data_IF_301772598224
#
_entry.id   IF_301772598224
#
_cell.length_a   1.000
_cell.length_b   1.000
_cell.length_c   1.000
_cell.angle_alpha   90.00
_cell.angle_beta   90.00
_cell.angle_gamma   90.00
#
_symmetry.space_group_name_H-M   'P 1'
#
loop_
_entity.id
_entity.type
_entity.pdbx_description
1 polymer ?
#
# COMPACT_ATOMS: atom_id res chain seq x y z
N UNK A 1 -23.39 7.38 -22.29
CA UNK A 1 -22.38 7.24 -23.14
C UNK A 1 -20.64 8.08 -22.66
N UNK A 2 -20.85 9.33 -23.05
CA UNK A 2 -19.81 10.06 -23.00
C UNK A 2 -18.57 10.07 -21.47
N UNK A 3 -20.36 9.68 -20.40
CA UNK A 3 -19.62 9.58 -18.80
C UNK A 3 -18.60 8.15 -18.97
N UNK A 4 -18.75 7.19 -19.55
CA UNK A 4 -17.98 5.93 -19.58
C UNK A 4 -16.59 6.16 -19.99
N UNK A 5 -16.73 6.72 -21.45
CA UNK A 5 -15.59 7.15 -21.77
C UNK A 5 -14.75 7.70 -21.01
N UNK A 6 -15.37 8.93 -21.01
CA UNK A 6 -14.39 9.86 -19.62
C UNK A 6 -13.80 9.02 -18.41
N UNK A 7 -14.73 8.02 -18.11
CA UNK A 7 -13.74 7.34 -16.83
C UNK A 7 -13.27 6.51 -17.05
N UNK A 8 -13.36 5.48 -18.35
CA UNK A 8 -12.32 4.39 -18.38
C UNK A 8 -11.06 4.97 -18.97
N UNK A 9 -11.48 6.41 -19.91
CA UNK A 9 -9.85 6.77 -19.90
C UNK A 9 -9.09 7.23 -18.62
N UNK A 10 -9.64 7.65 -17.36
CA UNK A 10 -9.28 7.89 -16.17
C UNK A 10 -8.76 6.51 -15.38
N UNK A 11 -8.99 5.37 -15.83
CA UNK A 11 -9.22 3.98 -14.83
C UNK A 11 -7.27 3.89 -15.66
N UNK A 12 -7.71 3.88 -17.53
CA UNK A 12 -6.29 4.23 -17.86
C UNK A 12 -5.09 4.65 -17.68
N UNK A 13 -5.35 5.96 -17.34
CA UNK A 13 -4.21 6.71 -16.83
C UNK A 13 -3.92 6.31 -15.54
N UNK A 14 -4.56 5.46 -14.26
CA UNK A 14 -3.78 4.85 -13.34
C UNK A 14 -3.42 3.77 -13.56
N UNK A 15 -3.87 2.73 -14.41
CA UNK A 15 -3.01 1.68 -15.01
C UNK A 15 -1.80 1.98 -15.60
N UNK A 16 -1.77 2.81 -16.45
CA UNK A 16 0.00 3.34 -16.59
C UNK A 16 0.59 4.09 -15.98
N UNK A 17 0.17 4.58 -15.09
CA UNK A 17 0.91 5.21 -13.85
C UNK A 17 1.65 3.94 -12.89
N UNK A 18 0.56 2.90 -13.16
CA UNK A 18 1.44 2.01 -11.90
C UNK A 18 2.18 0.78 -12.92
N UNK A 19 2.15 0.90 -13.89
CA UNK A 19 3.61 0.17 -15.14
C UNK A 19 4.28 1.07 -14.96
N UNK A 20 4.24 2.49 -15.29
CA UNK A 20 5.18 3.09 -15.10
C UNK A 20 6.14 2.99 -14.03
N UNK A 21 5.58 3.38 -13.00
CA UNK A 21 5.35 3.10 -11.13
C UNK A 21 6.45 1.96 -11.26
N UNK A 22 6.19 0.71 -11.41
CA UNK A 22 6.95 -0.96 -11.35
C UNK A 22 7.77 -0.86 -12.14
N UNK A 23 7.71 -0.51 -13.19
CA UNK A 23 9.22 -0.06 -14.61
C UNK A 23 10.49 0.43 -14.09
N UNK A 24 10.15 2.13 -13.26
CA UNK A 24 11.02 2.91 -12.67
C UNK A 24 11.72 2.30 -11.36
N UNK A 25 10.84 1.64 -10.33
CA UNK A 25 11.15 1.57 -9.28
C UNK A 25 12.26 1.12 -8.80
N UNK A 26 13.00 0.94 -7.95
CA UNK A 26 14.47 0.48 -7.67
C UNK A 26 13.98 -0.69 -6.74
N UNK A 27 13.03 -0.08 -5.75
CA UNK A 27 12.54 -1.54 -4.70
C UNK A 27 11.09 -1.44 -5.27
N UNK A 28 11.23 -2.96 -5.42
CA UNK A 28 9.96 -3.82 -5.80
C UNK A 28 9.24 -4.34 -4.41
N UNK A 29 9.23 -4.22 -3.14
CA UNK A 29 9.28 -4.77 -1.99
C UNK A 29 8.52 -3.98 -1.17
N UNK A 30 7.22 -3.96 -1.15
CA UNK A 30 6.28 -3.52 -0.13
C UNK A 30 5.75 -3.59 1.15
N UNK A 31 5.79 -3.35 2.32
CA UNK A 31 5.41 -3.54 3.62
C UNK A 31 3.85 -3.31 4.14
N UNK A 32 2.74 -3.99 4.30
CA UNK A 32 1.76 -3.40 4.80
C UNK A 32 1.37 -4.30 5.90
N UNK A 33 0.06 -4.07 6.60
CA UNK A 33 -0.26 -4.59 7.66
C UNK A 33 -1.43 -6.36 7.15
N UNK A 34 -2.06 -6.11 6.02
CA UNK A 34 -2.88 -7.27 6.02
C UNK A 34 -2.28 -7.34 4.92
N UNK A 35 -2.41 -8.72 4.02
CA UNK A 35 -2.53 -8.85 2.37
C UNK A 35 -3.74 -8.57 1.43
N UNK A 36 -3.99 -7.03 1.33
CA UNK A 36 -5.17 -6.30 0.93
C UNK A 36 -4.60 -6.79 -0.71
N UNK A 37 -3.52 -6.74 -1.51
CA UNK A 37 -2.71 -5.86 -2.71
C UNK A 37 -2.21 -7.29 -3.44
N UNK A 38 -2.71 -8.18 -2.82
CA UNK A 38 -1.46 -9.33 -3.70
C UNK A 38 -1.95 -9.26 -5.30
N UNK A 39 -3.13 -9.07 -5.29
CA UNK A 39 -3.35 -9.09 -6.97
C UNK A 39 -2.79 -7.66 -7.87
N UNK A 40 -3.21 -6.79 -6.99
CA UNK A 40 -1.66 -5.54 -7.56
C UNK A 40 -0.64 -5.59 -7.35
N UNK A 41 0.09 -6.42 -6.54
CA UNK A 41 1.49 -6.49 -6.80
C UNK A 41 1.65 -7.23 -8.17
N UNK A 42 0.83 -8.41 -8.21
CA UNK A 42 0.94 -9.63 -9.08
C UNK A 42 1.02 -9.07 -10.34
N UNK A 43 0.02 -8.11 -10.53
CA UNK A 43 -0.34 -7.76 -11.92
C UNK A 43 0.56 -6.94 -12.42
N UNK A 44 1.25 -5.57 -11.71
CA UNK A 44 2.59 -4.84 -11.64
C UNK A 44 3.63 -5.32 -11.05
N UNK A 45 4.08 -6.85 -10.98
CA UNK A 45 5.61 -7.14 -11.18
C UNK A 45 5.92 -6.71 -9.57
N UNK A 46 5.25 -6.81 -8.15
CA UNK A 46 5.57 -5.62 -7.32
C UNK A 46 5.51 -7.18 -6.22
N UNK A 47 6.12 -6.75 -4.95
CA UNK A 47 6.65 -8.05 -4.29
C UNK A 47 5.27 -7.28 -2.82
N UNK A 48 4.24 -7.83 -2.05
CA UNK A 48 3.92 -7.62 -0.75
C UNK A 48 4.22 -9.04 -0.18
N UNK A 49 4.82 -8.18 0.93
CA UNK A 49 4.81 -8.49 2.62
C UNK A 49 3.85 -7.93 3.36
N UNK A 50 3.27 -8.85 4.31
CA UNK A 50 1.82 -8.61 5.35
C UNK A 50 2.16 -8.68 6.40
N UNK A 51 2.30 -7.65 7.13
CA UNK A 51 2.33 -7.94 9.16
C UNK A 51 1.04 -9.39 9.20
N UNK A 52 0.11 -9.39 9.12
CA UNK A 52 -1.13 -9.49 9.72
C UNK A 52 -1.55 -10.81 8.57
N UNK A 53 -0.71 -11.38 7.58
CA UNK A 53 -1.53 -12.31 6.42
C UNK A 53 -2.88 -11.99 5.58
N UNK A 54 -3.78 -12.51 5.33
CA UNK A 54 -4.85 -12.17 4.87
C UNK A 54 -6.00 -11.97 5.47
N UNK A 55 -6.05 -12.06 7.07
CA UNK A 55 -7.40 -11.73 8.41
C UNK A 55 -6.49 -10.22 8.84
N UNK A 56 -7.26 -9.39 8.49
CA UNK A 56 -6.65 -8.26 9.71
C UNK A 56 -7.02 -8.09 11.06
N UNK A 57 -8.01 -9.52 11.75
CA UNK A 57 -7.49 -9.64 12.92
C UNK A 57 -6.99 -10.45 13.50
N UNK A 58 -5.73 -11.06 12.50
CA UNK A 58 -5.03 -12.16 12.65
C UNK A 58 -3.57 -11.41 13.82
N UNK A 59 -3.31 -11.70 14.96
CA UNK A 59 -2.07 -11.12 15.74
C UNK A 59 -1.23 -11.95 15.45
N UNK A 60 0.22 -11.02 14.82
CA UNK A 60 1.47 -11.55 14.55
C UNK A 60 2.32 -12.20 15.81
N UNK A 61 2.56 -13.36 15.70
CA UNK A 61 3.30 -13.85 16.66
C UNK A 61 4.96 -13.03 16.68
N UNK A 62 5.39 -13.23 17.93
CA UNK A 62 6.54 -12.60 18.01
C UNK A 62 7.57 -12.87 16.91
N UNK A 63 7.68 -13.90 16.56
CA UNK A 63 8.66 -14.93 15.77
C UNK A 63 8.58 -13.94 14.28
N UNK A 64 7.55 -13.77 13.57
CA UNK A 64 7.03 -13.64 12.75
C UNK A 64 7.29 -12.05 12.58
N UNK A 65 6.98 -11.34 13.95
CA UNK A 65 7.26 -9.93 14.19
C UNK A 65 9.23 -9.82 13.66
N UNK A 66 9.27 -10.44 14.47
CA UNK A 66 10.69 -10.12 14.38
C UNK A 66 11.66 -10.73 12.65
N UNK A 67 10.83 -11.61 12.25
CA UNK A 67 11.45 -11.70 10.76
C UNK A 67 11.03 -11.02 10.09
N UNK A 68 9.89 -9.95 9.56
CA UNK A 68 9.68 -9.04 9.48
C UNK A 68 10.31 -7.71 9.44
N UNK A 69 10.73 -7.95 10.71
CA UNK A 69 11.77 -6.45 10.83
C UNK A 69 13.08 -6.58 10.34
N UNK A 70 13.50 -8.05 10.10
CA UNK A 70 14.77 -8.74 9.60
C UNK A 70 14.76 -7.87 7.90
N UNK A 71 13.26 -8.67 7.49
CA UNK A 71 13.39 -9.03 6.29
C UNK A 71 13.17 -6.97 5.60
N UNK A 72 12.45 -6.12 6.36
CA UNK A 72 12.66 -4.85 6.27
C UNK A 72 14.05 -4.12 6.50
N UNK A 73 14.71 -4.42 7.29
CA UNK A 73 16.24 -3.86 6.76
C UNK A 73 17.29 -4.73 5.73
N UNK A 74 17.09 -5.70 5.82
CA UNK A 74 17.52 -6.38 4.86
C UNK A 74 17.09 -6.11 3.18
N UNK A 75 16.20 -5.76 3.32
CA UNK A 75 15.64 -4.88 1.99
C UNK A 75 15.92 -3.51 2.07
N UNK A 76 16.31 -2.83 2.97
CA UNK A 76 16.16 -1.15 3.20
C UNK A 76 15.20 -0.68 3.07
N UNK A 77 13.54 -1.55 2.91
CA UNK A 77 12.32 -0.88 2.95
C UNK A 77 12.38 0.20 3.90
N UNK A 78 12.02 1.19 3.05
CA UNK A 78 11.75 2.75 3.70
C UNK A 78 10.82 2.60 4.49
N UNK A 79 9.35 2.43 3.86
CA UNK A 79 8.06 2.78 4.66
C UNK A 79 7.57 1.46 4.80
N UNK A 80 6.47 1.68 5.98
CA UNK A 80 5.41 0.22 6.11
C UNK A 80 4.38 1.12 6.09
N UNK A 81 2.96 0.27 5.39
CA UNK A 81 1.90 0.72 4.89
C UNK A 81 0.84 0.04 6.15
N UNK A 82 0.23 1.16 6.10
CA UNK A 82 -1.34 0.62 6.97
C UNK A 82 -2.23 1.30 6.41
N UNK A 83 -3.37 0.47 6.60
CA UNK A 83 -4.47 0.97 6.39
C UNK A 83 -5.78 2.27 6.61
N UNK A 84 -6.38 2.56 6.20
CA UNK A 84 -7.35 3.15 6.61
C UNK A 84 -8.67 3.07 7.89
N UNK A 85 -8.75 1.90 7.43
CA UNK A 85 -9.75 1.52 8.41
C UNK A 85 -9.43 0.15 9.64
N UNK A 86 -8.44 0.44 9.57
CA UNK A 86 -7.39 -0.24 10.57
C UNK A 86 -6.68 0.49 11.84
N UNK A 87 -6.10 0.11 12.54
CA UNK A 87 -5.59 0.57 13.54
C UNK A 87 -4.00 0.53 13.02
N UNK A 88 -3.81 1.46 13.21
CA UNK A 88 -2.23 2.24 12.51
C UNK A 88 -0.86 1.52 13.47
N UNK A 89 -1.53 1.24 15.15
CA UNK A 89 -0.44 0.87 15.99
C UNK A 89 0.47 -0.27 15.37
N UNK A 90 0.07 -1.35 15.07
CA UNK A 90 1.48 -2.52 14.35
C UNK A 90 2.42 -2.03 13.38
N UNK A 91 1.92 -1.23 12.38
CA UNK A 91 2.86 -0.92 12.04
C UNK A 91 3.73 0.46 11.83
N UNK A 92 3.30 1.02 13.17
CA UNK A 92 4.15 2.21 13.88
C UNK A 92 5.12 1.38 14.77
N UNK A 93 4.50 0.24 15.54
CA UNK A 93 5.85 -0.74 16.28
C UNK A 93 6.95 -1.36 15.01
N UNK A 94 6.07 -2.08 13.80
CA UNK A 94 7.36 -2.37 12.85
C UNK A 94 7.60 -1.91 12.04
N UNK A 95 7.58 -0.20 12.05
CA UNK A 95 8.05 0.79 11.65
C UNK A 95 9.58 1.75 12.53
N UNK A 96 9.02 1.62 13.85
CA UNK A 96 9.86 1.88 14.89
C UNK A 96 10.92 1.12 15.06
N UNK A 97 10.81 -0.07 14.85
CA UNK A 97 11.70 -1.40 15.29
C UNK A 97 13.03 -1.70 14.33
N UNK A 98 12.15 -1.32 12.97
CA UNK A 98 13.03 -1.31 11.79
C UNK A 98 13.52 0.04 11.34
N UNK A 99 13.57 1.12 12.11
CA UNK A 99 13.89 2.04 11.10
C UNK A 99 13.03 2.89 10.06
N UNK A 100 12.48 2.19 10.24
CA UNK A 100 11.14 2.72 8.95
C UNK A 100 10.11 3.66 9.27
N UNK A 101 9.50 4.19 8.19
CA UNK A 101 8.18 5.42 8.47
C UNK A 101 6.99 4.46 7.89
N UNK A 102 5.96 5.52 8.48
CA UNK A 102 4.29 4.59 8.20
C UNK A 102 3.52 5.52 6.76
N UNK A 103 3.16 4.82 5.92
CA UNK A 103 1.99 5.61 4.61
C UNK A 103 1.46 4.72 4.88
N UNK A 104 -0.02 5.04 3.99
CA UNK A 104 -1.38 5.01 4.38
C UNK A 104 -1.29 4.12 2.57
N UNK A 105 -1.67 3.39 2.68
CA UNK A 105 -2.26 2.24 1.38
C UNK A 105 -3.78 1.50 1.96
N UNK A 106 -4.67 1.78 0.95
CA UNK A 106 -6.15 2.46 1.46
C UNK A 106 -6.47 0.98 0.28
N UNK A 107 -7.17 0.16 0.47
CA UNK A 107 -7.71 -1.31 0.44
C UNK A 107 -9.01 -1.16 -0.55
N UNK A 108 -9.49 0.38 -0.37
CA UNK A 108 -10.58 0.55 -0.99
C UNK A 108 -12.25 -0.61 -0.15
N UNK A 109 -11.38 -0.91 0.74
CA UNK A 109 -12.68 -2.05 1.77
C UNK A 109 -13.80 -1.03 2.03
N UNK A 110 -13.66 0.83 2.09
CA UNK A 110 -14.72 1.18 2.48
C UNK A 110 -14.13 2.87 2.93
N UNK A 111 -15.39 3.86 2.34
CA UNK A 111 -15.03 5.17 3.07
C UNK A 111 -14.85 5.17 3.83
N UNK A 112 -13.55 5.63 4.89
CA UNK A 112 -13.83 6.24 6.33
C UNK A 112 -14.96 7.67 6.50
N UNK A 113 -15.22 7.87 7.37
CA UNK A 113 -15.84 9.56 7.72
C UNK A 113 -14.92 10.38 7.38
N UNK A 114 -13.87 10.58 7.59
CA UNK A 114 -13.35 11.67 6.85
C UNK A 114 -13.19 11.60 5.09
N UNK A 115 -12.97 10.36 4.73
CA UNK A 115 -13.04 10.63 2.91
C UNK A 115 -14.20 10.64 2.33
N UNK A 116 -15.47 10.19 3.35
CA UNK A 116 -16.70 11.06 3.06
C UNK A 116 -17.03 12.55 2.70
N UNK A 117 -16.47 13.18 4.17
CA UNK A 117 -16.54 14.75 4.35
C UNK A 117 -15.68 15.03 3.32
N UNK A 118 -14.70 14.60 2.69
CA UNK A 118 -13.78 14.64 1.79
C UNK A 118 -14.57 14.69 0.10
N UNK A 119 -15.79 13.70 -0.04
CA UNK A 119 -16.08 13.78 -1.06
C UNK A 119 -14.58 13.02 -1.85
N UNK A 120 -13.94 11.76 -1.17
CA UNK A 120 -12.99 10.81 -1.47
C UNK A 120 -14.23 9.75 -2.47
N UNK A 121 -12.99 9.56 -3.52
CA UNK A 121 -13.71 8.60 -4.50
C UNK A 121 -12.66 7.35 -5.02
N UNK A 122 -12.85 6.34 -5.70
CA UNK A 122 -12.01 5.70 -6.22
C UNK A 122 -10.75 6.08 -6.94
N UNK A 123 -10.93 6.75 -7.83
CA UNK A 123 -9.86 7.55 -8.42
C UNK A 123 -8.99 8.66 -7.62
N UNK A 124 -9.83 9.17 -6.42
CA UNK A 124 -8.28 9.89 -5.91
C UNK A 124 -8.17 8.95 -4.56
N UNK A 125 -8.57 7.76 -4.14
CA UNK A 125 -8.04 7.28 -3.41
C UNK A 125 -6.46 6.07 -3.90
N UNK A 126 -6.99 5.96 -5.39
CA UNK A 126 -5.80 5.53 -6.02
C UNK A 126 -4.50 6.27 -6.41
N UNK A 127 -5.30 7.58 -6.59
CA UNK A 127 -3.99 8.33 -7.16
C UNK A 127 -3.54 8.35 -5.68
N UNK A 128 -3.43 8.78 -4.95
CA UNK A 128 -3.14 8.55 -3.33
C UNK A 128 -2.18 7.95 -3.02
N UNK A 129 -2.64 6.39 -3.18
CA UNK A 129 -2.30 5.15 -3.40
C UNK A 129 -1.23 5.07 -4.05
N UNK A 130 -1.11 5.69 -5.11
CA UNK A 130 -0.09 5.11 -6.34
C UNK A 130 1.34 6.48 -5.78
N UNK A 131 0.64 7.67 -5.64
CA UNK A 131 1.33 8.54 -5.36
C UNK A 131 2.64 8.04 -3.65
N UNK A 132 1.93 7.50 -2.60
CA UNK A 132 2.42 6.93 -1.54
C UNK A 132 3.35 6.10 -1.79
N UNK A 133 3.21 4.68 -3.03
CA UNK A 133 3.88 3.44 -3.33
C UNK A 133 5.20 4.27 -4.18
N UNK A 134 4.83 4.96 -5.37
CA UNK A 134 6.20 5.55 -5.48
C UNK A 134 7.14 6.47 -5.07
N UNK A 135 6.26 7.09 -3.65
CA UNK A 135 7.43 7.13 -2.83
C UNK A 135 8.02 5.82 -2.01
N UNK A 136 7.73 5.24 -1.50
CA UNK A 136 7.84 4.42 -0.95
C UNK A 136 8.79 2.98 -2.02
N UNK A 137 8.56 2.97 -2.75
CA UNK A 137 9.57 2.29 -3.52
C UNK A 137 10.48 3.48 -4.71
N UNK A 138 11.01 4.20 -4.07
CA UNK A 138 12.13 5.02 -4.92
C UNK A 138 11.60 6.10 -6.16
N UNK A 139 10.57 5.54 -6.71
CA UNK A 139 10.31 6.66 -7.87
C UNK A 139 10.32 7.93 -7.46
N UNK A 140 10.44 8.63 -6.29
CA UNK A 140 10.19 10.27 -5.85
C UNK A 140 11.10 10.00 -5.05
#
# INVERSE_FOLDING_TARGET
KKNIEAYQEKLLQLDQRLTELSAKAPQKLFVTTHAAFGHLAEDYGLQQVAIMGISPDAEPTPADLKNLISTIKDNQVKYVFFETLVSPRIAQTVAEASGAETLVLDPLEGLSEAGRNNGDDYLKIMTRNIDNLELALGVK
#
